data_IF_441702351807
#
_entry.id   IF_441702351807
#
_cell.length_a   1.000
_cell.length_b   1.000
_cell.length_c   1.000
_cell.angle_alpha   90.00
_cell.angle_beta   90.00
_cell.angle_gamma   90.00
#
_symmetry.space_group_name_H-M   'P 1'
#
loop_
_entity.id
_entity.type
_entity.pdbx_description
1 polymer ?
#
# COMPACT_ATOMS: atom_id res chain seq x y z
N UNK A 1 -25.24 -3.25 10.56
CA UNK A 1 -23.61 -2.71 9.65
C UNK A 1 -22.84 -3.64 10.27
N UNK A 2 -21.90 -3.87 9.20
CA UNK A 2 -20.47 -4.79 9.66
C UNK A 2 -19.63 -3.88 9.21
N UNK A 3 -18.45 -3.08 9.22
CA UNK A 3 -17.42 -2.23 8.75
C UNK A 3 -15.90 -2.87 8.91
N UNK A 4 -15.37 -3.10 7.67
CA UNK A 4 -14.52 -3.79 7.20
C UNK A 4 -13.40 -2.91 7.14
N UNK A 5 -11.91 -3.10 7.42
CA UNK A 5 -10.98 -2.28 6.91
C UNK A 5 -10.35 -3.11 4.92
N UNK A 6 -9.71 -2.39 4.37
CA UNK A 6 -9.54 -3.13 3.24
C UNK A 6 -8.06 -3.86 3.08
N UNK A 7 -7.16 -3.01 2.72
CA UNK A 7 -5.75 -3.70 2.83
C UNK A 7 -5.84 -4.80 4.20
N UNK A 8 -5.10 -6.04 3.83
CA UNK A 8 -4.55 -6.94 4.42
C UNK A 8 -5.81 -7.94 5.31
N UNK A 9 -7.11 -6.79 5.16
CA UNK A 9 -8.45 -7.53 5.79
C UNK A 9 -9.42 -8.26 5.07
N UNK A 10 -9.82 -7.44 3.85
CA UNK A 10 -10.56 -7.68 2.78
C UNK A 10 -10.15 -7.57 1.26
N UNK A 11 -9.26 -7.12 1.27
CA UNK A 11 -8.35 -7.59 0.22
C UNK A 11 -6.98 -7.16 0.15
N UNK A 12 -5.88 -7.87 -0.83
CA UNK A 12 -4.55 -7.76 -0.48
C UNK A 12 -3.79 -8.29 0.31
N UNK A 13 -3.81 -9.68 -0.23
CA UNK A 13 -2.75 -11.12 0.69
C UNK A 13 -1.59 -10.04 1.72
N UNK A 14 -1.84 -9.85 2.92
CA UNK A 14 -0.67 -9.38 3.85
C UNK A 14 -0.35 -7.84 3.57
N UNK A 15 -1.28 -6.92 3.06
CA UNK A 15 -0.50 -5.92 2.54
C UNK A 15 0.68 -5.59 2.07
N UNK A 16 1.09 -6.38 0.44
CA UNK A 16 2.14 -6.86 -0.01
C UNK A 16 2.34 -5.39 -0.81
N UNK A 17 1.47 -4.99 -1.18
CA UNK A 17 1.32 -3.34 -2.39
C UNK A 17 2.43 -2.83 -1.46
N UNK A 18 2.91 -2.10 -0.55
CA UNK A 18 3.52 -1.32 -0.43
C UNK A 18 4.88 -1.64 -0.24
N UNK A 19 5.03 -2.98 0.47
CA UNK A 19 6.65 -3.53 -0.08
C UNK A 19 7.43 -3.71 -1.22
N UNK A 20 5.82 -4.09 -2.13
CA UNK A 20 6.87 -4.39 -3.40
C UNK A 20 6.73 -3.06 -3.94
N UNK A 21 6.00 -1.93 -3.89
CA UNK A 21 6.58 -0.50 -4.19
C UNK A 21 7.53 -0.12 -3.80
N UNK A 22 8.25 -0.02 -2.73
CA UNK A 22 9.29 0.31 -1.89
C UNK A 22 10.72 -0.78 -2.65
N UNK A 23 10.18 -1.69 -2.68
CA UNK A 23 11.58 -2.45 -3.91
C UNK A 23 11.52 -1.66 -5.08
N UNK A 24 10.69 -1.44 -6.23
CA UNK A 24 10.21 -1.17 -7.11
C UNK A 24 11.73 -0.01 -7.31
N UNK A 25 11.09 1.42 -6.31
CA UNK A 25 11.40 2.59 -6.29
C UNK A 25 12.85 2.05 -6.16
N UNK A 26 13.49 1.97 -5.09
CA UNK A 26 15.08 1.94 -4.80
C UNK A 26 15.84 1.38 -5.96
N UNK A 27 14.98 -0.13 -6.47
CA UNK A 27 15.29 -0.68 -7.56
C UNK A 27 15.75 0.38 -8.69
N UNK A 28 15.24 0.97 -9.06
CA UNK A 28 15.04 1.79 -9.99
C UNK A 28 16.08 2.97 -9.64
N UNK A 29 16.76 3.25 -8.60
CA UNK A 29 17.44 3.49 -8.09
C UNK A 29 18.98 3.45 -8.21
N UNK A 30 18.97 1.66 -8.24
CA UNK A 30 20.09 0.69 -8.18
C UNK A 30 20.70 0.70 -7.02
N UNK A 31 19.02 0.98 -5.92
CA UNK A 31 19.15 0.33 -4.59
C UNK A 31 18.46 -1.07 -4.17
N UNK A 32 19.01 -1.97 -3.47
CA UNK A 32 18.12 -3.07 -3.27
C UNK A 32 18.61 -3.60 -1.46
N UNK A 33 16.86 -4.03 -1.18
CA UNK A 33 16.70 -4.49 0.43
C UNK A 33 16.22 -5.40 0.25
N UNK A 34 16.65 -6.67 0.92
CA UNK A 34 15.89 -7.19 1.36
C UNK A 34 14.50 -7.47 1.54
N UNK A 35 13.40 -8.07 1.33
CA UNK A 35 12.39 -8.20 1.85
C UNK A 35 12.16 -7.63 3.93
N UNK A 36 13.24 -8.32 4.45
CA UNK A 36 12.70 -8.50 5.81
C UNK A 36 13.56 -7.23 6.04
N UNK A 37 14.31 -6.73 5.24
CA UNK A 37 14.96 -5.06 5.63
C UNK A 37 13.57 -3.80 5.20
N UNK A 38 13.11 -4.03 4.14
CA UNK A 38 11.83 -3.04 3.99
C UNK A 38 10.64 -3.37 4.88
N UNK A 39 10.44 -4.31 6.05
CA UNK A 39 9.25 -4.80 6.32
C UNK A 39 9.49 -4.09 7.92
N UNK A 40 11.00 -3.99 8.28
CA UNK A 40 11.39 -3.77 9.19
C UNK A 40 10.14 -2.65 10.29
N UNK A 41 10.68 -1.39 9.28
CA UNK A 41 10.22 -0.01 9.25
C UNK A 41 8.43 -0.02 8.62
N UNK A 42 8.21 -1.30 8.77
CA UNK A 42 6.92 -1.18 8.30
C UNK A 42 5.76 -0.80 9.36
N UNK A 43 4.66 0.42 8.91
CA UNK A 43 3.59 0.63 9.50
C UNK A 43 4.07 2.32 9.78
N UNK A 44 5.54 2.89 9.53
CA UNK A 44 6.00 4.65 9.74
C UNK A 44 5.03 5.49 8.49
N UNK A 45 5.12 6.27 9.11
CA UNK A 45 4.83 7.61 7.73
C UNK A 45 5.92 6.95 6.89
N UNK A 46 5.36 6.93 5.39
CA UNK A 46 5.72 6.83 3.87
C UNK A 46 7.49 7.47 4.10
N UNK A 47 7.64 8.78 4.50
CA UNK A 47 8.84 9.63 4.00
C UNK A 47 9.89 9.14 5.47
N UNK A 48 9.53 9.08 6.52
CA UNK A 48 10.05 8.21 7.29
C UNK A 48 10.84 6.93 7.39
N UNK A 49 9.86 5.90 6.87
CA UNK A 49 10.05 4.84 6.10
C UNK A 49 11.41 4.65 4.88
N UNK A 50 10.87 5.89 3.58
CA UNK A 50 12.11 5.81 3.22
C UNK A 50 14.03 6.36 4.07
N UNK A 51 13.66 6.93 4.81
CA UNK A 51 14.33 7.76 5.30
C UNK A 51 15.38 6.11 6.28
N UNK A 52 14.26 5.84 7.21
CA UNK A 52 15.14 4.81 7.85
C UNK A 52 15.48 3.71 7.01
N UNK A 53 15.58 3.40 5.60
CA UNK A 53 16.06 2.57 4.77
C UNK A 53 16.98 2.82 4.24
N UNK A 54 17.57 4.32 4.24
CA UNK A 54 18.44 5.21 3.54
C UNK A 54 19.74 5.09 4.15
N UNK A 55 19.08 5.36 5.97
CA UNK A 55 19.75 5.50 6.98
C UNK A 55 20.46 4.20 7.58
N UNK A 56 20.54 3.31 6.91
CA UNK A 56 20.94 1.99 7.42
C UNK A 56 22.59 1.92 6.43
N UNK A 57 23.36 1.02 7.42
CA UNK A 57 24.82 1.06 6.37
C UNK A 57 24.90 0.58 4.99
N UNK A 58 24.24 -0.59 4.75
CA UNK A 58 23.56 -0.87 3.47
C UNK A 58 23.06 -0.11 2.64
N UNK A 59 22.46 0.88 3.10
CA UNK A 59 21.20 1.71 1.71
C UNK A 59 22.13 2.77 1.62
N UNK A 60 22.71 3.51 2.68
CA UNK A 60 24.05 4.62 2.52
C UNK A 60 24.46 3.90 1.52
N UNK A 61 25.10 2.90 2.05
CA UNK A 61 26.54 2.83 0.93
C UNK A 61 26.03 2.65 -0.88
N UNK A 62 25.18 1.21 -0.40
CA UNK A 62 24.59 1.49 -1.79
C UNK A 62 24.20 2.50 -2.81
N UNK A 63 23.53 3.54 -1.71
CA UNK A 63 23.23 4.87 -2.51
C UNK A 63 24.24 5.90 -3.03
N UNK A 64 25.19 5.52 -2.40
CA UNK A 64 26.74 6.82 -2.45
C UNK A 64 27.11 5.76 -3.70
N UNK A 65 27.42 4.75 -3.77
CA UNK A 65 27.64 3.56 -5.18
C UNK A 65 27.12 3.99 -6.15
N UNK A 66 25.80 4.44 -6.33
CA UNK A 66 24.92 4.34 -7.04
C UNK A 66 25.18 5.99 -7.72
N UNK A 67 25.12 6.56 -6.46
CA UNK A 67 24.57 8.22 -7.43
C UNK A 67 25.89 9.00 -6.80
N UNK A 68 26.95 8.45 -6.31
CA UNK A 68 28.40 9.29 -6.10
C UNK A 68 28.32 10.24 -4.77
N UNK A 69 27.26 10.39 -4.43
CA UNK A 69 27.08 11.49 -2.71
C UNK A 69 26.29 10.45 -2.19
N UNK A 70 26.30 11.02 -0.93
CA UNK A 70 25.60 11.17 -0.01
C UNK A 70 24.02 10.88 0.24
N UNK A 71 23.01 10.63 0.25
CA UNK A 71 21.49 10.96 -0.36
C UNK A 71 21.58 12.40 0.84
N UNK A 72 20.09 13.03 0.72
CA UNK A 72 19.85 14.79 0.65
C UNK A 72 18.18 14.00 1.32
N UNK A 73 17.71 15.12 2.10
CA UNK A 73 16.06 15.61 2.11
C UNK A 73 15.52 15.42 0.67
N UNK A 74 16.09 15.84 0.11
CA UNK A 74 15.62 16.47 -1.40
C UNK A 74 15.29 15.20 -2.61
N UNK A 75 16.28 13.86 -2.11
CA UNK A 75 16.22 12.59 -2.68
C UNK A 75 14.90 11.83 -1.45
N UNK A 76 14.58 11.85 -0.70
CA UNK A 76 13.66 11.65 0.18
C UNK A 76 11.71 12.22 -0.41
N UNK A 77 12.04 12.92 -1.11
CA UNK A 77 10.79 13.88 -1.35
C UNK A 77 10.92 13.08 -2.82
N UNK A 78 11.58 13.40 -3.35
CA UNK A 78 11.80 12.75 -4.71
C UNK A 78 11.42 11.23 -4.88
N UNK A 79 11.85 10.05 -4.16
CA UNK A 79 11.46 8.60 -3.40
C UNK A 79 10.37 8.61 -3.11
N UNK A 80 9.60 9.65 -2.49
CA UNK A 80 8.27 9.62 -2.61
C UNK A 80 7.06 10.21 -3.11
N UNK A 81 7.48 11.11 -4.18
CA UNK A 81 6.75 11.46 -5.13
C UNK A 81 6.61 9.76 -6.38
N UNK A 82 7.81 9.12 -6.51
CA UNK A 82 7.88 8.27 -7.02
C UNK A 82 7.28 6.82 -6.40
N UNK A 83 7.10 6.69 -5.28
CA UNK A 83 6.41 5.63 -4.20
C UNK A 83 4.50 6.04 -4.17
N UNK A 84 4.36 7.70 -4.42
CA UNK A 84 2.94 7.53 -4.68
C UNK A 84 2.34 6.80 -6.12
N UNK A 85 3.22 7.84 -7.37
CA UNK A 85 3.05 7.83 -8.27
C UNK A 85 3.47 5.68 -8.60
N UNK A 86 3.94 4.77 -8.24
CA UNK A 86 4.66 3.56 -8.46
C UNK A 86 2.92 2.65 -7.68
N UNK A 87 2.88 3.15 -6.26
CA UNK A 87 1.66 2.79 -5.87
C UNK A 87 0.19 2.93 -6.16
N UNK A 88 -0.40 4.03 -6.60
CA UNK A 88 -1.14 4.14 -7.36
C UNK A 88 -1.22 3.16 -8.27
N UNK A 89 -0.14 2.88 -9.39
CA UNK A 89 -0.30 2.05 -10.59
C UNK A 89 -0.54 0.43 -10.40
N UNK A 90 -0.13 -0.22 -9.32
CA UNK A 90 -0.05 -1.02 -8.60
C UNK A 90 -1.43 -1.93 -7.73
N UNK A 91 -1.58 -0.82 -7.14
CA UNK A 91 -2.64 -0.69 -6.30
C UNK A 91 -4.04 -1.41 -6.94
N UNK A 92 -4.14 -1.36 -7.98
CA UNK A 92 -4.92 -2.32 -8.46
C UNK A 92 -4.78 -3.51 -9.02
N UNK A 93 -3.35 -3.85 -8.62
CA UNK A 93 -3.47 -5.73 -8.90
C UNK A 93 -3.51 -6.26 -7.26
N UNK A 94 -3.56 -5.18 -6.12
CA UNK A 94 -3.28 -6.08 -5.14
C UNK A 94 -5.19 -5.81 -4.42
N UNK A 95 -5.87 -5.31 -5.50
CA UNK A 95 -6.89 -5.59 -5.33
C UNK A 95 -8.24 -6.98 -4.95
N UNK A 96 -7.47 -7.78 -5.63
CA UNK A 96 -8.13 -8.89 -5.40
C UNK A 96 -8.97 -9.43 -3.91
N UNK A 97 -10.32 -9.73 -3.78
CA UNK A 97 -10.60 -10.17 -2.60
C UNK A 97 -9.46 -11.42 -1.70
N UNK A 98 -9.34 -11.37 -0.43
CA UNK A 98 -9.05 -12.57 0.29
C UNK A 98 -9.91 -13.88 0.22
N UNK A 99 -9.53 -15.33 0.07
CA UNK A 99 -9.96 -16.10 0.51
C UNK A 99 -11.53 -16.39 1.42
N UNK A 100 -12.13 -16.54 1.14
CA UNK A 100 -13.38 -16.95 1.79
C UNK A 100 -14.48 -15.17 2.32
N UNK A 101 -13.47 -13.69 1.74
CA UNK A 101 -14.18 -12.70 1.65
C UNK A 101 -15.67 -12.39 1.17
N UNK A 102 -15.75 -13.24 -0.58
CA UNK A 102 -17.02 -12.65 -0.76
C UNK A 102 -17.99 -13.39 0.02
N UNK A 103 -17.74 -14.99 0.01
CA UNK A 103 -18.65 -15.83 0.59
C UNK A 103 -18.84 -15.02 1.95
N UNK A 104 -18.41 -14.78 2.91
CA UNK A 104 -18.65 -14.07 3.99
C UNK A 104 -19.13 -12.62 4.13
N UNK A 105 -19.11 -12.66 3.37
CA UNK A 105 -20.01 -10.82 2.83
C UNK A 105 -21.43 -11.53 2.18
N UNK A 106 -21.55 -12.11 1.68
CA UNK A 106 -22.87 -12.54 1.18
C UNK A 106 -23.39 -13.47 2.02
N UNK A 107 -22.65 -14.18 2.92
CA UNK A 107 -24.02 -14.71 4.15
C UNK A 107 -24.15 -13.51 5.13
N UNK A 108 -23.63 -12.21 5.26
CA UNK A 108 -23.68 -11.40 6.20
C UNK A 108 -24.82 -10.16 5.53
N UNK A 109 -25.13 -9.80 4.21
CA UNK A 109 -25.97 -9.60 3.07
C UNK A 109 -27.08 -10.34 3.32
N UNK A 110 -27.52 -11.95 3.27
CA UNK A 110 -28.31 -12.72 3.30
C UNK A 110 -28.89 -12.31 5.10
N UNK A 111 -27.91 -12.24 5.83
CA UNK A 111 -28.80 -12.07 7.77
C UNK A 111 -29.30 -10.46 7.54
N UNK A 112 -29.59 -9.76 6.33
CA UNK A 112 -29.87 -8.11 6.05
C UNK A 112 -29.10 -7.56 6.55
N UNK A 113 -27.88 -7.55 6.59
CA UNK A 113 -26.64 -6.88 7.45
C UNK A 113 -25.97 -5.66 6.15
N UNK A 114 -25.95 -4.55 6.83
CA UNK A 114 -25.27 -3.82 5.86
C UNK A 114 -23.51 -3.84 5.61
N UNK A 115 -22.91 -3.46 4.52
CA UNK A 115 -21.35 -3.94 4.53
C UNK A 115 -20.34 -2.19 4.64
N UNK A 116 -19.83 -1.56 5.25
CA UNK A 116 -19.57 -0.76 5.44
C UNK A 116 -18.13 -1.07 5.32
N UNK A 117 -16.83 0.22 4.78
CA UNK A 117 -15.85 0.21 4.91
C UNK A 117 -14.86 1.12 4.97
N UNK A 118 -13.64 1.24 5.59
CA UNK A 118 -12.82 2.33 5.85
C UNK A 118 -11.35 1.21 5.40
N UNK A 119 -10.57 2.79 4.90
CA UNK A 119 -9.41 1.88 4.19
C UNK A 119 -8.28 3.03 4.42
N UNK A 120 -7.10 3.23 4.86
CA UNK A 120 -5.96 4.51 4.82
C UNK A 120 -5.47 4.43 3.61
N UNK A 121 -6.41 3.99 2.21
CA UNK A 121 -5.97 4.71 0.65
C UNK A 121 -6.60 5.87 0.58
N UNK A 122 -6.33 7.11 -0.40
CA UNK A 122 -7.16 8.15 -0.60
C UNK A 122 -8.07 7.42 -1.91
N UNK A 123 -8.82 8.56 -1.79
CA UNK A 123 -10.39 8.34 -2.80
C UNK A 123 -9.75 7.88 -3.79
N UNK A 124 -9.07 8.40 -4.21
CA UNK A 124 -7.97 8.58 -5.74
C UNK A 124 -7.62 7.22 -6.04
N UNK A 125 -7.33 6.39 -5.26
CA UNK A 125 -6.53 5.18 -4.81
C UNK A 125 -7.71 4.29 -5.22
N UNK A 126 -9.09 4.36 -4.41
CA UNK A 126 -9.97 3.95 -3.97
C UNK A 126 -10.69 3.76 -5.36
N UNK A 127 -10.38 4.90 -6.33
CA UNK A 127 -11.44 4.63 -7.39
C UNK A 127 -10.61 4.00 -8.66
N UNK A 128 -9.29 3.16 -8.55
CA UNK A 128 -8.93 1.97 -9.07
C UNK A 128 -9.43 0.09 -8.02
N UNK A 129 -9.28 0.64 -6.49
CA UNK A 129 -9.48 -0.82 -5.87
C UNK A 129 -10.76 -1.09 -6.33
N UNK A 130 -11.70 -0.21 -6.43
CA UNK A 130 -13.32 -0.78 -6.03
C UNK A 130 -13.75 -1.54 -7.18
N UNK A 131 -13.80 -0.99 -8.63
CA UNK A 131 -14.31 -1.15 -9.94
C UNK A 131 -13.49 -2.71 -10.23
N UNK A 132 -12.50 -2.74 -9.36
CA UNK A 132 -11.41 -4.49 -9.49
C UNK A 132 -12.09 -5.41 -8.91
N UNK A 133 -12.01 -4.74 -6.95
CA UNK A 133 -12.72 -5.46 -6.25
C UNK A 133 -14.06 -6.19 -6.65
N UNK A 134 -15.21 -5.32 -6.89
CA UNK A 134 -16.27 -5.42 -7.36
C UNK A 134 -16.05 -6.50 -8.28
N UNK A 135 -15.77 -6.38 -9.49
CA UNK A 135 -15.11 -7.55 -10.74
C UNK A 135 -15.45 -8.94 -10.04
N UNK A 136 -14.55 -9.12 -9.02
CA UNK A 136 -14.05 -10.06 -8.51
C UNK A 136 -15.10 -10.42 -7.19
N UNK A 137 -16.27 -9.90 -6.97
CA UNK A 137 -17.55 -10.14 -6.22
C UNK A 137 -17.32 -9.60 -4.73
N UNK A 138 -16.49 -8.56 -4.62
CA UNK A 138 -16.40 -7.73 -3.00
C UNK A 138 -16.84 -7.16 -3.50
N UNK A 139 -17.62 -5.97 -2.84
CA UNK A 139 -18.55 -4.76 -2.79
C UNK A 139 -19.23 -4.35 -1.24
N UNK A 140 -18.52 -2.95 -0.96
CA UNK A 140 -18.83 -2.43 0.44
C UNK A 140 -20.25 -1.29 -0.31
N UNK A 141 -21.22 -1.23 0.67
CA UNK A 141 -22.78 -0.66 0.56
C UNK A 141 -21.76 0.76 0.82
N UNK A 142 -20.75 1.50 1.58
CA UNK A 142 -20.36 2.29 1.95
C UNK A 142 -18.69 1.84 2.05
N UNK A 143 -18.10 2.99 1.68
CA UNK A 143 -16.23 3.12 2.34
C UNK A 143 -15.86 4.64 2.58
N UNK A 144 -15.49 4.83 3.22
CA UNK A 144 -14.73 6.15 4.03
C UNK A 144 -13.25 5.86 4.36
N UNK A 145 -12.89 6.95 3.50
CA UNK A 145 -10.96 7.06 3.24
C UNK A 145 -10.88 8.55 4.15
N UNK A 146 -9.64 8.38 3.90
CA UNK A 146 -9.08 9.67 4.98
C UNK A 146 -9.01 10.86 4.33
N UNK A 147 -8.78 11.11 3.47
CA UNK A 147 -9.65 12.64 2.37
C UNK A 147 -10.78 12.93 2.54
N UNK A 148 -11.54 11.99 3.02
CA UNK A 148 -13.38 12.82 3.15
C UNK A 148 -13.10 12.86 4.35
N UNK A 149 -12.70 12.42 5.98
CA UNK A 149 -12.86 12.58 7.13
C UNK A 149 -11.91 13.38 7.54
N UNK A 150 -11.57 14.25 6.72
CA UNK A 150 -10.35 15.30 7.27
C UNK A 150 -10.55 16.91 8.30
#
# INVERSE_FOLDING_TARGET
>A
MVVFDWAGTTVDYASSAPAEVFDRVFSAEGVHFTREEINRPMGMEKKAHLRALLSTENGAAQWKQAKGADWTDADIERLYEAFEAELFRVVAEYSAPIDGVVETVGQLRAMGLKIGSTTGYTSQMMEQVLPRAASLGYQADCVVTPDVTG
#
